data_IF_916926002190
#
_entry.id   IF_916926002190
#
_cell.length_a   1.000
_cell.length_b   1.000
_cell.length_c   1.000
_cell.angle_alpha   90.00
_cell.angle_beta   90.00
_cell.angle_gamma   90.00
#
_symmetry.space_group_name_H-M   'P 1'
#
loop_
_entity.id
_entity.type
_entity.pdbx_description
1 polymer ?
#
# COMPACT_ATOMS: atom_id res chain seq x y z
N UNK A 1 -96.35 131.51 -45.60
CA UNK A 1 -96.27 132.32 -46.87
C UNK A 1 -96.96 133.54 -46.23
N UNK A 2 -95.76 134.49 -46.00
CA UNK A 2 -95.62 135.96 -46.75
C UNK A 2 -95.54 136.42 -47.65
N UNK A 3 -96.08 137.19 -48.71
CA UNK A 3 -95.51 137.57 -49.85
C UNK A 3 -94.27 138.61 -49.33
N UNK A 4 -93.43 138.26 -49.89
CA UNK A 4 -91.70 138.49 -50.15
C UNK A 4 -91.76 139.68 -51.07
N UNK A 5 -92.56 140.78 -50.64
CA UNK A 5 -92.52 141.83 -51.28
C UNK A 5 -91.36 141.87 -51.50
N UNK A 6 -90.92 142.53 -53.00
CA UNK A 6 -89.24 143.44 -53.61
C UNK A 6 -88.99 143.83 -52.33
N UNK A 7 -87.65 143.31 -51.63
CA UNK A 7 -86.86 144.43 -50.74
C UNK A 7 -87.12 145.99 -50.46
N UNK A 8 -87.71 146.31 -49.47
CA UNK A 8 -88.37 147.73 -49.62
C UNK A 8 -87.39 148.37 -49.35
N UNK A 9 -85.88 148.11 -49.39
CA UNK A 9 -84.58 148.75 -49.36
C UNK A 9 -83.45 147.90 -50.19
N UNK A 10 -82.97 149.35 -51.26
CA UNK A 10 -82.32 148.72 -52.11
C UNK A 10 -80.88 148.31 -50.97
N UNK A 11 -79.50 147.90 -51.28
CA UNK A 11 -78.66 147.74 -50.67
C UNK A 11 -78.03 148.40 -49.86
N UNK A 12 -78.02 149.89 -50.53
CA UNK A 12 -77.53 151.32 -49.98
C UNK A 12 -78.14 151.78 -49.11
N UNK A 13 -79.21 151.57 -49.12
CA UNK A 13 -80.33 152.11 -48.07
C UNK A 13 -80.52 151.20 -46.79
N UNK A 14 -80.32 149.74 -47.07
CA UNK A 14 -79.86 148.47 -46.26
C UNK A 14 -78.53 148.93 -45.09
N UNK A 15 -77.55 149.40 -45.86
CA UNK A 15 -76.53 149.69 -45.22
C UNK A 15 -76.65 151.09 -44.15
N UNK A 16 -77.44 151.89 -44.86
CA UNK A 16 -77.48 153.45 -44.54
C UNK A 16 -78.81 152.57 -42.82
N UNK A 17 -79.35 152.04 -42.85
CA UNK A 17 -80.49 151.56 -42.16
C UNK A 17 -79.74 150.99 -41.12
N UNK A 18 -78.82 150.09 -41.42
CA UNK A 18 -78.17 149.06 -40.62
C UNK A 18 -77.04 150.14 -39.27
N UNK A 19 -76.12 151.17 -40.36
CA UNK A 19 -75.32 151.63 -39.68
C UNK A 19 -76.61 152.76 -38.66
N UNK A 20 -77.74 153.34 -38.68
CA UNK A 20 -78.71 154.39 -38.02
C UNK A 20 -79.03 153.32 -36.89
N UNK A 21 -79.77 152.07 -37.02
CA UNK A 21 -80.26 151.48 -36.07
C UNK A 21 -79.73 150.47 -35.53
N UNK A 22 -78.54 149.76 -36.34
CA UNK A 22 -78.10 148.44 -35.32
C UNK A 22 -76.82 148.68 -35.26
N UNK A 23 -75.72 148.91 -35.73
CA UNK A 23 -74.76 149.36 -35.70
C UNK A 23 -74.22 151.06 -35.03
N UNK A 24 -73.31 151.41 -34.18
CA UNK A 24 -72.70 152.69 -33.71
C UNK A 24 -71.62 152.59 -34.03
N UNK A 25 -70.46 154.42 -34.12
CA UNK A 25 -69.23 154.48 -33.61
C UNK A 25 -68.71 154.03 -35.11
N UNK A 26 -67.38 153.12 -35.24
CA UNK A 26 -66.41 152.82 -36.36
C UNK A 26 -67.04 151.78 -37.01
N UNK A 27 -67.89 150.82 -36.24
CA UNK A 27 -68.38 149.45 -37.41
C UNK A 27 -69.84 150.24 -37.92
N UNK A 28 -70.32 151.19 -37.67
CA UNK A 28 -71.53 151.53 -39.12
C UNK A 28 -70.74 152.33 -40.05
N UNK A 29 -69.37 153.47 -39.26
CA UNK A 29 -69.03 154.14 -40.49
C UNK A 29 -68.01 153.35 -41.75
N UNK A 30 -67.55 151.93 -40.78
CA UNK A 30 -66.45 151.38 -41.83
C UNK A 30 -67.53 150.23 -42.75
N UNK A 31 -68.95 150.24 -42.39
CA UNK A 31 -70.06 149.34 -43.26
C UNK A 31 -70.06 149.62 -44.29
N UNK A 32 -69.40 149.24 -45.61
CA UNK A 32 -69.64 149.78 -47.05
C UNK A 32 -70.70 148.71 -47.68
N UNK A 33 -71.31 149.00 -48.97
CA UNK A 33 -72.08 148.27 -49.43
C UNK A 33 -71.63 147.24 -50.08
N UNK A 34 -70.14 147.05 -50.14
CA UNK A 34 -69.25 145.74 -50.84
C UNK A 34 -69.09 144.76 -49.95
N UNK A 35 -69.35 145.22 -48.42
CA UNK A 35 -69.32 143.68 -47.16
C UNK A 35 -70.59 143.03 -47.15
N UNK A 36 -72.01 143.59 -47.91
CA UNK A 36 -73.45 143.09 -47.65
C UNK A 36 -73.53 142.32 -49.20
N UNK A 37 -73.27 143.05 -50.47
CA UNK A 37 -73.55 142.95 -51.98
C UNK A 37 -72.16 142.53 -52.88
N UNK A 38 -71.95 142.21 -54.00
CA UNK A 38 -72.48 140.89 -54.01
C UNK A 38 -72.54 139.61 -53.05
N UNK A 39 -71.37 139.63 -52.37
CA UNK A 39 -70.84 138.66 -51.51
C UNK A 39 -71.22 139.12 -49.82
N UNK A 40 -71.64 138.53 -49.40
CA UNK A 40 -71.58 139.11 -48.12
C UNK A 40 -70.51 138.67 -46.79
N UNK A 41 -69.93 139.13 -46.28
CA UNK A 41 -68.70 138.70 -45.41
C UNK A 41 -69.64 137.99 -44.24
N UNK A 42 -68.64 136.68 -43.85
CA UNK A 42 -69.69 136.03 -42.76
C UNK A 42 -69.31 136.96 -41.38
N UNK A 43 -68.49 137.54 -41.35
CA UNK A 43 -67.60 138.14 -39.71
C UNK A 43 -69.27 139.70 -39.65
N UNK A 44 -69.19 140.16 -40.69
CA UNK A 44 -69.55 141.21 -40.63
C UNK A 44 -71.52 140.86 -40.77
N UNK A 45 -71.97 140.02 -41.47
CA UNK A 45 -73.00 139.37 -41.10
C UNK A 45 -73.35 138.57 -39.76
N UNK A 46 -72.24 137.82 -39.21
CA UNK A 46 -72.48 137.37 -37.85
C UNK A 46 -72.50 138.85 -36.73
N UNK A 47 -71.70 139.90 -37.25
CA UNK A 47 -71.30 141.29 -36.12
C UNK A 47 -72.84 141.95 -36.25
N UNK A 48 -73.79 141.90 -37.06
CA UNK A 48 -74.65 142.45 -37.87
C UNK A 48 -75.79 141.38 -36.89
N UNK A 49 -75.96 140.49 -36.77
CA UNK A 49 -77.12 139.48 -36.59
C UNK A 49 -76.40 139.31 -34.90
N UNK A 50 -75.56 139.43 -34.06
CA UNK A 50 -75.04 139.42 -33.37
C UNK A 50 -75.56 141.03 -32.47
N UNK A 51 -75.55 142.05 -33.16
CA UNK A 51 -75.81 143.14 -33.08
C UNK A 51 -77.30 143.44 -32.76
N UNK A 52 -78.03 143.11 -33.44
CA UNK A 52 -79.51 142.84 -34.34
C UNK A 52 -79.88 142.03 -32.20
N UNK A 53 -79.62 140.80 -32.82
CA UNK A 53 -79.77 139.98 -30.95
C UNK A 53 -79.75 140.79 -29.86
N UNK A 54 -78.81 141.53 -29.90
CA UNK A 54 -78.30 142.36 -28.66
C UNK A 54 -79.28 143.63 -28.70
N UNK A 55 -79.51 144.20 -29.79
CA UNK A 55 -81.19 145.43 -29.43
C UNK A 55 -81.90 145.02 -29.55
N UNK A 56 -82.21 143.64 -30.32
CA UNK A 56 -83.80 143.65 -30.12
C UNK A 56 -84.05 142.35 -28.50
N UNK A 57 -83.42 141.83 -28.54
CA UNK A 57 -83.43 140.27 -27.12
C UNK A 57 -82.45 141.54 -25.69
N UNK A 58 -81.84 142.03 -26.32
CA UNK A 58 -80.83 142.90 -24.57
C UNK A 58 -79.58 141.84 -24.31
N UNK A 59 -79.19 140.75 -25.12
CA UNK A 59 -78.24 139.54 -24.96
C UNK A 59 -76.94 140.08 -25.28
N UNK A 60 -76.40 139.87 -24.30
CA UNK A 60 -74.70 139.93 -24.51
C UNK A 60 -73.94 138.67 -25.36
N UNK A 61 -73.04 139.19 -26.17
CA UNK A 61 -72.48 138.31 -26.48
C UNK A 61 -71.50 137.17 -25.28
N UNK A 62 -71.37 137.37 -24.44
CA UNK A 62 -71.19 135.91 -23.46
C UNK A 62 -72.23 134.81 -23.17
N UNK A 63 -73.28 135.25 -23.24
CA UNK A 63 -74.27 134.61 -23.09
C UNK A 63 -74.16 133.25 -24.39
N UNK A 64 -74.22 133.12 -25.13
CA UNK A 64 -73.44 132.49 -26.48
C UNK A 64 -72.77 131.64 -26.35
N UNK A 65 -71.53 131.99 -25.65
CA UNK A 65 -69.85 131.10 -25.32
C UNK A 65 -70.80 130.54 -23.82
N UNK A 66 -71.39 131.14 -22.97
CA UNK A 66 -71.71 130.25 -21.89
C UNK A 66 -72.25 128.77 -22.06
N UNK A 67 -73.26 128.41 -23.26
CA UNK A 67 -74.06 127.85 -23.65
C UNK A 67 -73.36 126.50 -23.75
N UNK A 68 -71.99 126.83 -25.02
CA UNK A 68 -70.95 125.99 -25.59
C UNK A 68 -70.31 125.41 -24.66
N UNK A 69 -69.73 126.25 -23.67
CA UNK A 69 -68.86 125.56 -22.08
C UNK A 69 -69.84 125.02 -21.73
N UNK A 70 -70.79 125.11 -21.09
CA UNK A 70 -71.64 124.68 -20.25
C UNK A 70 -71.61 122.73 -20.97
N UNK A 71 -72.14 123.13 -21.66
CA UNK A 71 -72.52 121.75 -22.87
C UNK A 71 -70.97 120.78 -22.76
N UNK A 72 -70.08 121.37 -23.29
CA UNK A 72 -69.41 120.94 -23.36
C UNK A 72 -68.32 120.14 -21.66
N UNK A 73 -68.46 120.83 -21.02
CA UNK A 73 -68.09 120.85 -19.14
C UNK A 73 -68.93 119.39 -18.80
N UNK A 74 -70.28 119.38 -19.39
CA UNK A 74 -71.32 118.49 -18.93
C UNK A 74 -71.14 117.13 -19.50
N UNK A 75 -70.54 117.40 -21.25
CA UNK A 75 -69.96 115.85 -21.59
C UNK A 75 -69.28 115.30 -20.77
N UNK A 76 -68.04 116.42 -20.81
CA UNK A 76 -66.75 115.56 -20.07
C UNK A 76 -66.77 115.03 -18.71
N UNK A 77 -68.00 115.65 -18.11
CA UNK A 77 -68.73 115.14 -16.41
C UNK A 77 -69.03 113.81 -16.90
N UNK A 78 -70.00 113.77 -17.70
CA UNK A 78 -70.11 112.21 -18.11
C UNK A 78 -69.41 111.16 -18.36
N UNK A 79 -68.19 111.59 -18.78
CA UNK A 79 -67.21 110.62 -19.34
C UNK A 79 -66.65 110.53 -18.39
N UNK A 80 -65.82 111.41 -17.42
CA UNK A 80 -64.90 111.34 -16.40
C UNK A 80 -65.95 110.21 -15.62
N UNK A 81 -67.37 110.33 -14.97
CA UNK A 81 -68.49 109.37 -14.42
C UNK A 81 -68.53 108.10 -14.96
N UNK A 82 -68.31 107.63 -16.27
CA UNK A 82 -68.47 106.58 -17.10
C UNK A 82 -66.99 105.43 -16.84
N UNK A 83 -65.78 106.50 -17.14
CA UNK A 83 -64.54 106.07 -16.87
C UNK A 83 -64.15 105.49 -15.30
N UNK A 84 -64.88 106.58 -14.33
CA UNK A 84 -64.72 106.00 -12.78
C UNK A 84 -65.39 104.92 -12.37
N UNK A 85 -66.91 104.56 -12.85
CA UNK A 85 -67.53 103.37 -13.06
C UNK A 85 -66.71 102.65 -13.58
N UNK A 86 -66.02 102.48 -14.75
CA UNK A 86 -65.58 101.19 -15.40
C UNK A 86 -64.17 101.03 -14.89
N UNK A 87 -63.30 102.03 -14.05
CA UNK A 87 -62.47 101.23 -13.11
C UNK A 87 -62.69 100.92 -11.90
N UNK A 88 -63.98 101.45 -11.28
CA UNK A 88 -63.88 100.53 -9.92
C UNK A 88 -64.83 98.96 -10.38
N UNK A 89 -65.40 98.92 -11.46
CA UNK A 89 -65.71 97.64 -12.00
C UNK A 89 -64.15 96.96 -12.68
N UNK A 90 -63.21 97.47 -12.90
CA UNK A 90 -62.11 96.78 -12.72
C UNK A 90 -61.12 96.45 -11.40
N UNK A 91 -61.24 97.36 -10.29
CA UNK A 91 -60.74 96.98 -9.38
C UNK A 91 -61.76 95.44 -8.40
N UNK A 92 -62.61 95.76 -8.80
CA UNK A 92 -63.24 94.71 -7.96
C UNK A 92 -63.10 93.43 -8.44
N UNK A 93 -62.47 93.57 -9.87
CA UNK A 93 -62.16 91.81 -10.56
C UNK A 93 -60.93 91.58 -10.46
N UNK A 94 -60.15 92.52 -10.36
CA UNK A 94 -58.69 92.46 -9.64
C UNK A 94 -58.21 92.21 -8.23
N UNK A 95 -59.31 92.07 -7.65
CA UNK A 95 -59.72 92.04 -5.80
C UNK A 95 -60.42 90.05 -6.19
N UNK A 96 -61.11 90.21 -6.64
CA UNK A 96 -61.61 88.93 -7.13
C UNK A 96 -60.59 87.86 -7.31
N UNK A 97 -59.82 88.39 -8.55
CA UNK A 97 -58.69 86.95 -8.91
C UNK A 97 -57.81 86.89 -8.20
N UNK A 98 -57.49 88.18 -7.33
CA UNK A 98 -56.35 87.90 -6.37
C UNK A 98 -56.90 86.73 -5.32
N UNK A 99 -58.16 86.46 -4.83
CA UNK A 99 -58.89 86.39 -3.42
C UNK A 99 -58.63 84.63 -4.24
N UNK A 100 -58.94 84.05 -5.41
CA UNK A 100 -58.70 83.21 -6.46
C UNK A 100 -57.56 82.59 -6.61
N UNK A 101 -56.78 83.60 -6.84
CA UNK A 101 -55.45 83.23 -6.71
C UNK A 101 -54.82 82.90 -5.15
N UNK A 102 -55.05 83.28 -4.27
CA UNK A 102 -54.43 82.90 -2.81
C UNK A 102 -55.28 81.55 -2.48
N UNK A 103 -56.43 81.46 -2.92
CA UNK A 103 -57.03 80.19 -2.76
C UNK A 103 -56.42 79.04 -3.62
N UNK A 104 -55.93 79.49 -4.43
CA UNK A 104 -55.37 77.99 -5.33
C UNK A 104 -54.33 77.44 -4.86
N UNK A 105 -53.24 78.51 -4.72
CA UNK A 105 -52.32 78.34 -4.52
C UNK A 105 -51.92 77.45 -2.86
N UNK A 106 -53.00 77.72 -2.15
CA UNK A 106 -52.82 76.72 -1.02
C UNK A 106 -53.80 75.50 -1.43
N UNK A 107 -54.04 75.04 -2.15
CA UNK A 107 -54.54 74.31 -3.02
C UNK A 107 -53.53 73.62 -3.86
N UNK A 108 -52.55 74.20 -4.56
CA UNK A 108 -51.08 73.70 -5.39
C UNK A 108 -50.13 72.81 -4.76
N UNK A 109 -49.62 73.76 -3.86
CA UNK A 109 -48.53 73.87 -2.98
C UNK A 109 -48.91 73.24 -1.86
N UNK A 110 -48.45 72.16 -1.78
CA UNK A 110 -48.49 71.34 -0.10
C UNK A 110 -47.71 72.64 1.01
N UNK A 111 -48.61 72.25 2.14
CA UNK A 111 -47.95 73.24 3.32
C UNK A 111 -46.65 72.53 3.52
N UNK A 112 -45.31 73.44 3.47
CA UNK A 112 -44.10 73.46 3.47
C UNK A 112 -44.07 72.26 4.80
N UNK A 113 -44.62 72.07 5.96
CA UNK A 113 -44.64 71.15 6.91
C UNK A 113 -45.15 69.95 6.68
N UNK A 114 -46.25 69.72 5.43
CA UNK A 114 -46.51 68.32 5.02
C UNK A 114 -45.40 67.62 4.10
N UNK A 115 -44.45 68.33 3.03
CA UNK A 115 -43.18 68.23 2.02
C UNK A 115 -42.06 68.13 3.16
N UNK A 116 -41.91 68.57 4.22
CA UNK A 116 -41.11 68.43 5.47
C UNK A 116 -41.17 67.31 6.00
N UNK A 117 -42.12 66.61 6.42
CA UNK A 117 -42.61 65.39 7.54
C UNK A 117 -42.88 64.23 6.43
N UNK A 118 -43.14 64.08 4.79
CA UNK A 118 -42.95 63.15 3.74
C UNK A 118 -41.46 63.23 3.71
N UNK A 119 -40.59 63.95 3.52
CA UNK A 119 -39.01 64.39 3.02
C UNK A 119 -38.58 63.06 4.46
N UNK A 120 -38.98 63.44 5.83
CA UNK A 120 -38.63 62.85 7.25
C UNK A 120 -38.61 61.27 7.09
N UNK A 121 -40.23 61.31 6.70
CA UNK A 121 -40.61 59.71 7.00
C UNK A 121 -39.61 58.96 5.84
N UNK A 122 -39.47 60.06 4.56
CA UNK A 122 -38.89 58.87 3.49
C UNK A 122 -37.37 58.74 4.22
N UNK A 123 -36.55 59.64 4.27
CA UNK A 123 -35.17 59.76 4.62
C UNK A 123 -35.01 58.47 5.83
N UNK A 124 -36.26 58.73 7.03
CA UNK A 124 -36.53 57.00 8.01
C UNK A 124 -36.58 56.11 7.55
N UNK A 125 -37.45 55.73 6.13
CA UNK A 125 -37.67 54.84 5.15
C UNK A 125 -35.99 54.13 4.46
N UNK A 126 -35.57 54.94 4.12
CA UNK A 126 -34.33 54.75 3.27
C UNK A 126 -33.10 54.65 4.33
N UNK A 127 -33.18 55.05 5.83
CA UNK A 127 -32.04 54.65 6.63
C UNK A 127 -32.63 53.04 7.11
N UNK A 128 -33.63 52.83 7.16
CA UNK A 128 -34.54 51.38 7.56
C UNK A 128 -33.97 50.51 6.89
N UNK A 129 -34.08 50.69 5.27
CA UNK A 129 -33.92 50.03 3.96
C UNK A 129 -31.98 49.82 3.76
N UNK A 130 -31.71 50.81 4.05
CA UNK A 130 -30.17 50.60 4.40
C UNK A 130 -29.85 50.12 5.16
N UNK A 131 -30.39 49.92 6.70
CA UNK A 131 -29.79 48.81 7.69
C UNK A 131 -29.99 47.59 7.61
N UNK A 132 -31.53 47.26 6.84
CA UNK A 132 -32.24 46.17 6.73
C UNK A 132 -31.16 45.58 5.16
N UNK A 133 -30.52 46.09 4.84
CA UNK A 133 -29.46 45.58 3.26
C UNK A 133 -28.24 45.20 4.34
N UNK A 134 -27.80 46.07 5.13
CA UNK A 134 -26.71 45.48 5.54
C UNK A 134 -26.65 44.20 6.50
N UNK A 135 -27.64 44.40 7.50
CA UNK A 135 -27.83 43.20 7.83
C UNK A 135 -27.93 41.68 6.99
N UNK A 136 -28.19 41.78 6.09
CA UNK A 136 -28.73 40.98 4.74
C UNK A 136 -27.05 40.33 4.33
N UNK A 137 -26.28 41.54 3.85
CA UNK A 137 -25.10 41.28 3.50
C UNK A 137 -24.01 40.55 4.47
N UNK A 138 -24.23 40.60 5.78
CA UNK A 138 -23.65 40.29 6.95
C UNK A 138 -24.06 38.83 7.46
N UNK A 139 -25.40 38.65 6.84
CA UNK A 139 -26.06 36.88 6.88
C UNK A 139 -25.22 36.43 5.96
N UNK A 140 -25.30 36.87 4.85
CA UNK A 140 -24.56 36.05 3.62
C UNK A 140 -23.17 35.81 3.77
N UNK A 141 -22.53 36.90 4.30
CA UNK A 141 -21.24 36.70 4.32
C UNK A 141 -20.81 35.23 5.14
N UNK A 142 -21.69 35.46 6.79
CA UNK A 142 -21.69 34.15 7.39
C UNK A 142 -21.92 32.50 6.78
N UNK A 143 -22.89 32.83 6.21
CA UNK A 143 -23.30 31.47 5.39
C UNK A 143 -22.61 30.82 4.17
N UNK A 144 -21.84 31.69 3.52
CA UNK A 144 -20.97 31.78 2.68
C UNK A 144 -19.49 30.95 3.24
N UNK A 145 -19.04 31.86 4.21
CA UNK A 145 -18.27 31.07 4.80
C UNK A 145 -18.49 29.76 5.89
N UNK A 146 -19.29 29.72 6.35
CA UNK A 146 -19.49 28.28 6.25
C UNK A 146 -20.09 27.39 5.61
N UNK A 147 -20.04 27.91 4.05
CA UNK A 147 -20.47 26.42 2.64
C UNK A 147 -19.15 26.54 2.00
N UNK A 148 -18.21 27.29 2.63
CA UNK A 148 -17.09 27.42 1.81
C UNK A 148 -16.27 26.32 2.42
N UNK A 149 -16.29 25.75 3.98
CA UNK A 149 -15.57 24.85 4.54
C UNK A 149 -16.16 23.72 4.20
N UNK A 150 -17.53 23.13 3.53
CA UNK A 150 -17.96 21.80 3.27
C UNK A 150 -17.25 20.75 2.47
N UNK A 151 -16.64 21.61 1.25
CA UNK A 151 -15.76 20.72 0.60
C UNK A 151 -14.25 19.79 1.28
N UNK A 152 -13.77 20.64 2.84
CA UNK A 152 -12.62 20.09 3.32
C UNK A 152 -13.21 19.21 4.34
N UNK A 153 -14.35 19.38 4.47
CA UNK A 153 -15.60 18.31 5.98
C UNK A 153 -15.24 16.92 5.14
N UNK A 154 -16.01 17.07 3.77
CA UNK A 154 -16.23 16.14 2.45
C UNK A 154 -14.91 15.33 2.54
N UNK A 155 -13.91 15.81 2.30
CA UNK A 155 -12.47 15.23 1.72
C UNK A 155 -12.05 14.42 2.91
N UNK A 156 -12.28 14.67 4.46
CA UNK A 156 -11.84 14.25 5.47
C UNK A 156 -12.57 13.07 5.89
N UNK A 157 -13.87 13.58 5.67
CA UNK A 157 -14.62 12.05 5.97
C UNK A 157 -14.13 10.97 4.88
N UNK A 158 -14.17 11.25 3.43
CA UNK A 158 -13.64 10.53 2.42
C UNK A 158 -12.40 10.08 3.24
N UNK A 159 -11.54 10.70 3.27
CA UNK A 159 -10.38 9.91 3.75
C UNK A 159 -10.57 9.11 5.02
N UNK A 160 -11.24 8.99 6.36
CA UNK A 160 -11.72 7.86 7.05
C UNK A 160 -12.19 7.18 6.58
N UNK A 161 -13.52 7.00 5.50
CA UNK A 161 -13.87 5.78 4.85
C UNK A 161 -12.89 4.85 4.55
N UNK A 162 -11.54 5.70 3.51
CA UNK A 162 -10.69 4.90 3.03
C UNK A 162 -10.06 4.05 4.55
N UNK A 163 -9.43 4.79 4.94
CA UNK A 163 -8.35 4.22 6.38
C UNK A 163 -9.58 3.48 6.79
N UNK A 164 -11.00 3.55 7.53
CA UNK A 164 -11.85 2.10 7.72
C UNK A 164 -11.64 1.16 7.15
N UNK A 165 -11.84 1.21 5.21
CA UNK A 165 -11.66 0.36 4.65
C UNK A 165 -10.76 -0.41 4.92
N UNK A 166 -9.45 0.02 4.48
CA UNK A 166 -8.29 -0.48 4.95
C UNK A 166 -7.64 -1.51 6.37
N UNK A 167 -8.67 -0.97 7.15
CA UNK A 167 -8.55 -1.59 8.62
C UNK A 167 -9.43 -3.03 8.55
N UNK A 168 -10.34 -2.46 7.59
CA UNK A 168 -11.34 -4.24 7.63
C UNK A 168 -10.67 -4.93 6.55
N UNK A 169 -9.86 -4.34 5.38
CA UNK A 169 -8.80 -5.93 4.55
C UNK A 169 -7.80 -6.35 5.47
N UNK A 170 -7.05 -5.29 5.95
CA UNK A 170 -6.09 -6.21 6.84
C UNK A 170 -6.79 -6.95 8.42
N UNK A 171 -7.38 -6.71 8.99
CA UNK A 171 -8.47 -7.65 9.76
C UNK A 171 -8.18 -8.55 9.05
N UNK A 172 -9.10 -8.76 7.77
CA UNK A 172 -9.09 -10.68 7.10
C UNK A 172 -7.87 -10.64 7.17
N UNK A 173 -6.75 -9.96 6.19
CA UNK A 173 -5.83 -10.74 5.81
C UNK A 173 -5.34 -11.18 7.73
N UNK A 174 -5.22 -10.55 8.53
CA UNK A 174 -4.35 -11.23 10.08
C UNK A 174 -5.42 -12.13 10.60
N UNK A 175 -7.12 -12.57 10.29
CA UNK A 175 -7.46 -13.73 10.26
C UNK A 175 -6.91 -14.85 9.55
N UNK A 176 -6.99 -14.99 8.17
CA UNK A 176 -6.18 -15.77 7.75
C UNK A 176 -4.72 -15.81 8.23
N UNK A 177 -3.96 -15.18 8.52
CA UNK A 177 -2.91 -15.66 9.51
C UNK A 177 -2.45 -16.35 10.63
N UNK A 178 -3.97 -16.01 11.26
CA UNK A 178 -4.13 -16.29 12.71
C UNK A 178 -4.99 -18.31 12.33
N UNK A 179 -5.29 -18.27 11.42
CA UNK A 179 -5.65 -19.51 10.82
C UNK A 179 -4.47 -20.31 10.68
N UNK A 180 -3.36 -19.83 10.08
CA UNK A 180 -2.57 -20.22 9.76
C UNK A 180 -1.55 -21.15 11.03
N UNK A 181 -1.49 -20.31 11.59
CA UNK A 181 -0.77 -19.86 12.95
C UNK A 181 -1.40 -21.30 13.89
N UNK A 182 -2.62 -21.34 14.20
CA UNK A 182 -3.04 -22.21 14.55
C UNK A 182 -2.94 -23.36 13.72
N UNK A 183 -3.13 -23.58 12.93
CA UNK A 183 -2.79 -24.87 12.06
C UNK A 183 -1.39 -25.55 12.06
N UNK A 184 -0.22 -24.80 12.25
CA UNK A 184 0.52 -24.66 12.40
C UNK A 184 1.25 -25.09 13.77
N UNK A 185 0.47 -24.83 14.95
CA UNK A 185 0.78 -24.95 16.28
C UNK A 185 0.15 -26.38 16.50
N UNK A 186 -0.70 -27.00 15.83
CA UNK A 186 -1.65 -28.13 15.83
C UNK A 186 -0.81 -29.26 15.20
N UNK A 187 -0.02 -29.09 14.16
CA UNK A 187 1.35 -29.70 13.75
C UNK A 187 2.67 -29.81 14.80
N UNK A 188 2.91 -28.92 14.73
CA UNK A 188 3.86 -28.99 15.82
C UNK A 188 3.64 -29.68 16.90
N UNK A 189 2.59 -29.59 17.89
CA UNK A 189 2.07 -30.86 18.79
C UNK A 189 1.77 -32.07 18.32
N UNK A 190 1.28 -32.45 17.26
CA UNK A 190 1.52 -33.75 16.92
C UNK A 190 2.61 -34.27 16.69
N UNK A 191 3.70 -33.36 15.91
CA UNK A 191 5.06 -33.90 15.48
C UNK A 191 6.06 -33.83 17.04
N UNK A 192 6.12 -33.22 17.69
CA UNK A 192 5.94 -33.82 19.03
C UNK A 192 5.89 -34.53 19.91
N UNK A 193 4.78 -35.26 19.59
CA UNK A 193 3.99 -36.01 20.18
C UNK A 193 4.95 -37.89 19.94
N UNK A 194 4.92 -37.54 18.36
CA UNK A 194 5.90 -38.46 17.54
C UNK A 194 6.89 -38.90 17.68
N UNK A 195 7.85 -37.42 18.22
CA UNK A 195 9.30 -37.72 17.99
C UNK A 195 9.31 -38.25 19.83
N UNK A 196 8.61 -37.85 20.70
CA UNK A 196 8.43 -38.18 22.44
C UNK A 196 8.33 -40.33 22.15
N UNK A 197 7.66 -40.60 21.24
CA UNK A 197 7.10 -41.55 20.56
C UNK A 197 8.33 -42.69 20.08
N UNK A 198 9.42 -42.16 19.03
CA UNK A 198 10.77 -42.34 18.43
C UNK A 198 11.70 -42.88 19.73
N UNK A 199 11.73 -41.30 20.52
CA UNK A 199 12.83 -41.19 21.44
C UNK A 199 12.63 -42.62 22.27
N UNK A 200 11.32 -42.85 22.67
CA UNK A 200 11.62 -44.04 24.03
C UNK A 200 11.48 -45.49 22.88
N UNK A 201 11.31 -45.91 21.62
CA UNK A 201 11.95 -46.46 20.64
C UNK A 201 13.31 -46.87 20.32
N UNK A 202 13.52 -45.73 20.26
CA UNK A 202 15.06 -45.68 19.92
C UNK A 202 16.34 -45.77 21.17
N UNK A 203 15.79 -45.59 22.46
CA UNK A 203 15.97 -46.10 24.13
C UNK A 203 15.84 -47.57 24.34
N UNK A 204 14.64 -48.17 23.79
CA UNK A 204 14.58 -49.65 23.64
C UNK A 204 15.11 -50.16 23.21
N UNK A 205 15.88 -49.79 21.33
CA UNK A 205 16.68 -50.50 20.37
C UNK A 205 18.24 -50.42 21.44
N UNK A 206 18.44 -49.34 21.95
CA UNK A 206 19.94 -49.24 22.42
C UNK A 206 19.75 -49.86 23.72
N UNK A 207 18.97 -50.57 24.11
CA UNK A 207 18.97 -51.48 25.45
C UNK A 207 19.14 -53.13 24.86
N UNK A 208 18.46 -52.93 24.21
CA UNK A 208 18.09 -54.52 23.61
C UNK A 208 19.97 -55.13 22.54
N UNK A 209 20.53 -53.77 21.92
CA UNK A 209 21.92 -54.04 22.12
C UNK A 209 22.64 -54.23 22.20
N UNK A 210 22.34 -53.56 23.46
CA UNK A 210 23.82 -53.92 24.57
C UNK A 210 23.64 -55.49 25.10
N UNK A 211 22.44 -56.11 25.11
CA UNK A 211 22.11 -57.23 25.49
C UNK A 211 22.76 -58.07 24.61
N UNK A 212 22.25 -58.01 22.84
CA UNK A 212 22.64 -58.36 21.89
C UNK A 212 24.72 -58.10 21.88
N UNK A 213 25.15 -57.69 21.92
CA UNK A 213 26.55 -57.81 22.53
C UNK A 213 27.03 -58.19 23.23
N UNK A 214 26.25 -58.35 24.88
CA UNK A 214 26.69 -58.90 25.79
C UNK A 214 26.56 -60.68 25.29
N UNK A 215 25.58 -60.71 24.90
CA UNK A 215 25.53 -62.60 24.08
C UNK A 215 26.53 -62.60 23.53
N UNK A 216 26.26 -62.30 22.35
CA UNK A 216 27.86 -62.16 21.42
C UNK A 216 29.66 -62.27 21.89
N UNK A 217 29.71 -61.55 23.07
CA UNK A 217 31.18 -61.60 23.66
C UNK A 217 31.06 -62.98 24.91
N UNK A 218 29.59 -63.30 25.47
CA UNK A 218 29.51 -64.61 25.70
C UNK A 218 30.01 -65.92 25.20
N UNK A 219 28.96 -65.58 23.86
CA UNK A 219 29.35 -66.85 23.01
C UNK A 219 30.66 -67.24 22.47
N UNK A 220 31.32 -65.75 22.27
CA UNK A 220 32.84 -65.81 21.83
C UNK A 220 34.02 -66.25 22.52
N UNK A 221 33.50 -65.90 23.93
CA UNK A 221 34.38 -66.43 24.85
C UNK A 221 34.22 -67.57 25.32
N UNK A 222 33.12 -68.38 25.11
CA UNK A 222 32.52 -69.94 25.03
C UNK A 222 33.53 -70.44 24.04
N UNK A 223 33.35 -70.04 23.28
CA UNK A 223 34.23 -70.81 21.43
C UNK A 223 35.85 -70.59 21.67
N UNK A 224 36.59 -69.67 21.95
CA UNK A 224 37.63 -69.30 22.25
C UNK A 224 38.31 -70.42 23.21
N UNK A 225 37.64 -70.41 24.71
CA UNK A 225 37.91 -71.32 25.85
C UNK A 225 37.57 -72.66 25.24
N UNK A 226 36.99 -73.12 24.42
CA UNK A 226 36.80 -74.68 24.03
C UNK A 226 37.74 -74.70 22.95
N UNK A 227 38.34 -73.88 21.95
CA UNK A 227 39.71 -73.88 21.47
C UNK A 227 40.77 -74.02 22.18
N UNK A 228 41.07 -73.21 23.05
CA UNK A 228 42.21 -73.38 23.61
C UNK A 228 42.42 -74.97 24.51
N UNK A 229 41.08 -75.36 25.18
CA UNK A 229 41.09 -76.67 25.96
C UNK A 229 41.36 -77.46 24.65
N UNK A 230 41.02 -77.71 23.59
CA UNK A 230 40.97 -78.32 22.12
C UNK A 230 42.80 -78.36 22.14
N UNK A 231 43.48 -77.09 22.05
CA UNK A 231 44.94 -77.05 21.52
C UNK A 231 45.42 -77.73 22.51
N UNK A 232 45.24 -77.15 24.15
CA UNK A 232 45.87 -77.95 24.84
C UNK A 232 46.06 -79.60 25.31
N UNK A 233 44.92 -80.44 24.49
CA UNK A 233 44.59 -81.46 24.96
C UNK A 233 45.44 -82.20 23.46
N UNK A 234 46.25 -81.76 22.43
CA UNK A 234 46.50 -81.85 21.19
C UNK A 234 48.00 -82.07 21.55
N UNK A 235 48.32 -80.71 22.65
CA UNK A 235 49.73 -80.65 23.09
C UNK A 235 50.24 -81.99 23.94
N UNK A 236 49.08 -82.15 24.98
CA UNK A 236 49.32 -83.42 25.77
C UNK A 236 49.15 -84.76 24.85
N UNK A 237 48.58 -85.34 23.88
CA UNK A 237 48.28 -86.13 22.74
C UNK A 237 49.91 -86.19 22.62
N UNK A 238 50.51 -85.14 21.64
CA UNK A 238 51.51 -85.11 21.08
C UNK A 238 52.82 -85.70 22.11
N UNK A 239 52.91 -84.95 23.08
CA UNK A 239 53.77 -85.44 24.54
C UNK A 239 53.80 -86.85 24.64
N UNK A 240 52.20 -87.55 24.63
CA UNK A 240 52.34 -88.91 25.09
C UNK A 240 52.86 -89.53 24.21
N UNK A 241 52.06 -89.02 22.98
CA UNK A 241 53.04 -90.38 21.13
C UNK A 241 54.31 -90.34 21.47
N UNK A 242 54.76 -89.02 21.93
CA UNK A 242 56.40 -88.43 21.97
C UNK A 242 57.38 -89.62 23.01
N UNK A 243 56.41 -89.75 23.73
CA UNK A 243 57.27 -90.77 24.93
C UNK A 243 56.76 -92.02 24.52
N UNK A 244 55.48 -92.54 24.47
CA UNK A 244 55.49 -93.72 23.48
C UNK A 244 56.85 -94.36 22.36
N UNK A 245 56.52 -93.28 21.28
CA UNK A 245 57.97 -93.01 20.64
C UNK A 245 59.09 -93.32 20.82
N UNK A 246 59.60 -92.92 22.13
CA UNK A 246 61.37 -92.97 23.02
C UNK A 246 61.09 -94.20 23.56
N UNK A 247 60.17 -94.43 24.63
CA UNK A 247 59.98 -95.81 25.02
C UNK A 247 60.79 -97.08 23.99
N UNK A 248 59.75 -97.22 22.81
CA UNK A 248 59.81 -97.83 21.41
C UNK A 248 61.00 -98.16 20.84
N UNK A 249 61.64 -97.15 21.08
CA UNK A 249 63.36 -96.40 20.43
C UNK A 249 63.71 -97.36 21.23
N UNK A 250 64.11 -97.37 22.79
CA UNK A 250 65.00 -97.52 23.53
C UNK A 250 64.30 -99.51 23.38
N UNK A 251 63.15 -100.06 23.69
CA UNK A 251 63.26 -101.25 23.17
C UNK A 251 63.56 -101.97 21.91
N UNK A 252 63.77 -100.66 20.83
CA UNK A 252 64.28 -101.38 19.51
C UNK A 252 65.79 -101.60 19.90
N UNK A 253 66.02 -100.69 20.42
CA UNK A 253 67.55 -100.74 20.38
C UNK A 253 68.47 -102.09 21.22
N UNK A 254 67.29 -102.49 22.41
CA UNK A 254 67.75 -103.47 23.27
C UNK A 254 67.26 -104.86 22.55
N UNK A 255 66.11 -105.05 21.96
CA UNK A 255 66.05 -106.35 21.03
C UNK A 255 67.49 -105.70 19.88
N UNK A 256 67.84 -105.11 19.32
CA UNK A 256 68.90 -105.21 18.42
C UNK A 256 69.93 -105.52 19.03
N UNK A 257 70.55 -105.50 20.46
CA UNK A 257 71.90 -105.70 21.06
C UNK A 257 71.28 -107.29 20.79
N UNK A 258 69.86 -107.50 21.57
CA UNK A 258 70.05 -108.95 21.58
C UNK A 258 70.09 -109.97 20.54
N UNK A 259 69.41 -109.46 19.42
CA UNK A 259 69.40 -110.29 18.29
C UNK A 259 71.16 -110.39 17.73
N UNK A 260 71.98 -108.97 17.94
CA UNK A 260 73.36 -109.43 17.63
C UNK A 260 73.88 -110.60 18.89
N UNK A 261 74.04 -110.47 20.02
CA UNK A 261 74.13 -111.48 20.88
C UNK A 261 74.12 -112.77 20.61
N UNK A 262 72.83 -112.92 20.07
CA UNK A 262 72.20 -114.56 19.50
C UNK A 262 73.10 -114.65 18.61
N UNK A 263 73.45 -113.60 17.65
CA UNK A 263 73.94 -113.95 16.09
C UNK A 263 75.29 -114.39 16.69
N UNK A 264 76.09 -113.97 17.83
CA UNK A 264 77.71 -113.96 18.47
C UNK A 264 77.36 -115.72 18.73
N UNK A 265 76.69 -115.75 19.81
CA UNK A 265 76.40 -117.25 20.18
C UNK A 265 76.46 -118.15 19.16
N UNK A 266 75.53 -118.26 18.26
CA UNK A 266 75.04 -119.15 17.11
C UNK A 266 76.32 -119.37 16.60
N UNK A 267 77.04 -118.04 16.14
CA UNK A 267 78.37 -118.63 15.53
C UNK A 267 79.63 -119.16 16.68
N UNK A 268 79.17 -118.62 17.83
CA UNK A 268 80.53 -119.51 18.64
C UNK A 268 80.26 -120.79 18.91
N UNK A 269 78.53 -121.50 19.35
CA UNK A 269 78.19 -122.82 18.93
C UNK A 269 78.90 -123.56 17.91
N UNK A 270 78.76 -123.15 16.61
CA UNK A 270 78.76 -124.08 15.54
C UNK A 270 80.17 -123.87 15.67
N UNK A 271 81.26 -122.93 15.65
CA UNK A 271 82.88 -123.03 16.36
C UNK A 271 83.13 -124.31 16.85
N UNK A 272 82.36 -124.52 17.93
CA UNK A 272 82.51 -125.22 18.93
C UNK A 272 82.01 -126.89 18.52
N UNK A 273 81.00 -127.15 17.92
CA UNK A 273 80.68 -127.87 16.91
C UNK A 273 81.82 -128.55 16.29
N UNK A 274 82.20 -127.28 15.37
CA UNK A 274 83.20 -127.46 14.87
C UNK A 274 84.61 -128.17 14.74
N UNK A 275 85.13 -127.83 15.90
CA UNK A 275 85.72 -128.10 16.15
C UNK A 275 85.53 -129.86 17.06
N UNK A 276 84.67 -129.94 18.09
CA UNK A 276 84.38 -131.01 18.31
C UNK A 276 84.44 -132.20 17.39
N UNK A 277 84.05 -132.20 16.40
CA UNK A 277 84.00 -132.77 14.91
C UNK A 277 85.79 -133.13 14.67
N UNK A 278 86.41 -132.36 14.48
CA UNK A 278 87.49 -132.13 14.26
C UNK A 278 87.81 -133.11 15.17
N UNK A 279 88.04 -132.99 16.45
CA UNK A 279 88.55 -133.63 17.61
C UNK A 279 88.33 -135.07 17.53
N UNK A 280 86.61 -135.17 17.48
CA UNK A 280 86.19 -136.44 17.12
C UNK A 280 87.07 -137.80 15.83
N UNK A 281 86.92 -136.78 14.70
CA UNK A 281 87.84 -137.39 13.61
C UNK A 281 89.01 -137.71 14.21
N UNK A 282 90.00 -136.98 14.70
CA UNK A 282 91.40 -136.76 15.19
C UNK A 282 91.79 -138.12 16.28
N UNK A 283 90.36 -137.93 17.34
CA UNK A 283 90.17 -139.58 18.39
C UNK A 283 90.32 -140.93 17.65
N UNK A 284 89.44 -140.75 16.29
CA UNK A 284 89.30 -142.11 15.63
C UNK A 284 90.16 -142.10 14.53
N UNK A 285 91.58 -141.58 14.46
CA UNK A 285 92.34 -141.79 13.42
C UNK A 285 93.93 -142.44 14.66
N UNK A 286 93.76 -141.62 15.88
CA UNK A 286 94.27 -142.06 16.70
C UNK A 286 93.91 -143.56 17.27
N UNK A 287 92.48 -143.72 17.37
CA UNK A 287 92.17 -145.23 17.95
C UNK A 287 92.90 -146.35 16.67
N UNK A 288 92.51 -145.62 15.17
CA UNK A 288 92.85 -146.38 14.19
C UNK A 288 94.34 -146.92 14.11
N UNK A 289 95.07 -146.07 14.32
CA UNK A 289 96.60 -145.88 14.67
C UNK A 289 96.71 -147.21 15.44
N UNK A 290 96.74 -146.76 16.70
CA UNK A 290 97.01 -147.49 17.84
C UNK A 290 95.77 -149.19 17.95
N UNK A 291 95.04 -149.43 16.88
CA UNK A 291 94.73 -150.50 16.63
C UNK A 291 95.11 -151.38 15.42
N UNK A 292 96.18 -150.48 14.10
CA UNK A 292 96.74 -150.68 13.30
C UNK A 292 97.89 -151.71 14.10
N UNK A 293 98.76 -150.80 15.02
CA UNK A 293 99.53 -150.98 15.84
C UNK A 293 99.90 -151.93 16.91
N UNK A 294 98.65 -152.21 17.70
CA UNK A 294 98.23 -153.77 17.98
C UNK A 294 98.11 -154.71 16.95
N UNK A 295 97.56 -154.75 16.33
CA UNK A 295 97.21 -155.87 15.23
C UNK A 295 98.38 -156.17 14.79
N UNK A 296 99.53 -155.53 14.03
CA UNK A 296 101.29 -155.36 13.82
C UNK A 296 101.66 -156.30 14.88
N UNK A 297 101.38 -155.76 16.09
CA UNK A 297 102.29 -156.76 17.60
C UNK A 297 101.87 -158.19 17.33
N UNK A 298 100.56 -158.09 17.39
CA UNK A 298 100.05 -159.76 17.58
C UNK A 298 100.58 -160.68 16.08
N UNK A 299 99.91 -159.92 15.51
CA UNK A 299 100.98 -160.40 14.06
C UNK A 299 102.65 -161.02 14.06
N UNK A 300 103.09 -159.73 14.57
CA UNK A 300 104.60 -160.07 14.95
C UNK A 300 105.52 -161.55 16.33
N UNK A 301 103.94 -161.54 17.41
CA UNK A 301 103.53 -162.33 18.17
C UNK A 301 103.38 -163.92 17.23
N UNK A 302 102.37 -163.85 16.46
CA UNK A 302 101.91 -164.95 15.72
C UNK A 302 103.10 -165.62 14.89
N UNK A 303 103.87 -164.41 14.01
CA UNK A 303 105.14 -164.83 13.56
C UNK A 303 106.26 -165.25 14.27
N UNK A 304 106.36 -164.80 15.64
CA UNK A 304 107.57 -165.84 15.93
C UNK A 304 107.21 -167.11 17.00
N UNK A 305 105.99 -167.05 17.19
CA UNK A 305 105.58 -168.38 17.03
C UNK A 305 105.56 -169.32 16.67
N UNK A 306 105.03 -169.04 14.88
CA UNK A 306 105.40 -169.96 13.70
C UNK A 306 106.98 -170.37 13.66
N UNK A 307 108.05 -169.22 13.75
CA UNK A 307 109.34 -169.12 13.57
C UNK A 307 109.70 -170.15 14.96
N UNK A 308 109.12 -170.25 15.94
CA UNK A 308 109.05 -170.82 16.82
C UNK A 308 109.10 -172.53 16.74
N UNK A 309 107.83 -172.75 16.49
CA UNK A 309 107.42 -174.53 15.48
C UNK A 309 108.15 -174.57 14.84
N UNK A 310 108.36 -173.74 14.04
CA UNK A 310 109.10 -173.80 12.74
C UNK A 310 110.99 -174.81 13.48
N UNK A 311 111.48 -173.99 14.33
CA UNK A 311 112.64 -174.48 14.91
C UNK A 311 112.81 -175.69 15.72
N UNK A 312 111.06 -176.03 16.48
CA UNK A 312 110.76 -176.97 16.87
C UNK A 312 110.86 -178.34 16.03
N UNK A 313 110.49 -177.85 14.61
CA UNK A 313 110.87 -179.02 13.77
C UNK A 313 111.42 -179.73 13.36
N UNK A 314 112.22 -178.54 12.80
CA UNK A 314 113.52 -178.50 12.05
C UNK A 314 114.67 -179.53 13.55
N UNK A 315 114.43 -179.06 14.66
CA UNK A 315 115.86 -179.85 15.81
C UNK A 315 114.99 -181.69 15.26
N UNK A 316 113.40 -181.40 15.08
CA UNK A 316 113.21 -183.12 15.44
C UNK A 316 113.19 -183.52 14.51
N UNK A 317 113.37 -183.17 13.08
CA UNK A 317 113.53 -183.76 11.78
C UNK A 317 115.28 -184.59 12.32
N UNK A 318 116.31 -183.20 12.58
CA UNK A 318 118.02 -183.47 12.52
C UNK A 318 117.60 -184.80 13.65
N UNK A 319 117.03 -184.70 14.88
CA UNK A 319 117.02 -186.17 15.88
C UNK A 319 116.48 -187.34 15.21
N UNK A 320 115.69 -187.45 14.23
CA UNK A 320 115.04 -188.26 13.52
C UNK A 320 115.91 -188.31 12.24
N UNK A 321 116.98 -187.81 11.88
CA UNK A 321 117.90 -188.06 10.75
C UNK A 321 119.14 -188.45 11.28
N UNK A 322 119.50 -188.35 12.96
CA UNK A 322 120.96 -188.99 13.73
C UNK A 322 120.12 -190.97 14.09
N UNK A 323 118.88 -191.09 14.10
CA UNK A 323 118.13 -192.32 14.56
C UNK A 323 118.56 -193.34 13.65
N UNK A 324 118.66 -193.01 12.37
CA UNK A 324 118.95 -193.73 11.43
C UNK A 324 120.09 -194.29 11.13
N UNK A 325 121.14 -193.75 11.57
CA UNK A 325 122.55 -193.96 11.48
C UNK A 325 122.72 -195.28 12.43
N UNK A 326 122.64 -195.85 12.92
CA UNK A 326 123.24 -196.61 14.31
C UNK A 326 122.37 -198.22 14.65
N UNK A 327 122.19 -199.08 13.22
CA UNK A 327 121.06 -200.63 12.92
C UNK A 327 121.01 -201.13 11.95
N UNK A 328 122.47 -201.43 11.86
CA UNK A 328 122.45 -202.74 10.55
C UNK A 328 122.90 -202.16 8.93
#
# INVERSE_FOLDING_TARGET
METLSFPRYNVAEIVVHIRNKFLTGADGKNLSKNDLYPNPKPEVLHMIYMRALQIVYGIRLEHFYMIVLQEGNSQKKSDISEKTKRLNELKLSVVTLKEVQESLKTKIVDSPEKVKNYKEKMKDTVQKLKNSRQEVMEKYEIYRDSVDCLPSCQQEVQLYQKKIQDLADNREKLTSILKESLNLEDQIESDESELKKLKTEENSFKRLMIVKKEKLATAQFKINKKHEDIKQYKRTVIEDCNKVQEKRGAVFEKVTTINQEIKKIKFGIQQLKDATEREKLKSQEIFLSLKTAVEKYHEGIEKAVEECYARIDEKAAELKKRMFRMSA
#
